data_IF_790303948090
#
_entry.id   IF_790303948090
#
_cell.length_a   1.000
_cell.length_b   1.000
_cell.length_c   1.000
_cell.angle_alpha   90.00
_cell.angle_beta   90.00
_cell.angle_gamma   90.00
#
_symmetry.space_group_name_H-M   'P 1'
#
loop_
_entity.id
_entity.type
_entity.pdbx_description
1 polymer ?
#
# COMPACT_ATOMS: atom_id res chain seq x y z
N UNK A 1 -4.31 8.32 17.20
CA UNK A 1 -5.01 7.47 17.66
C UNK A 1 -4.52 6.64 16.26
N UNK A 2 -5.47 5.72 15.94
CA UNK A 2 -5.17 4.54 14.53
C UNK A 2 -6.05 4.83 13.97
N UNK A 3 -6.04 5.27 12.18
CA UNK A 3 -6.73 5.55 11.15
C UNK A 3 -6.57 4.76 10.06
N UNK A 4 -7.46 4.22 9.45
CA UNK A 4 -7.59 3.53 8.43
C UNK A 4 -8.25 3.95 6.86
N UNK A 5 -7.03 3.62 5.92
CA UNK A 5 -7.66 4.44 4.65
C UNK A 5 -7.81 3.15 3.71
N UNK A 6 -8.82 3.09 3.07
CA UNK A 6 -8.85 2.02 1.46
C UNK A 6 -8.62 2.65 0.31
N UNK A 7 -8.16 1.85 -0.02
CA UNK A 7 -8.19 2.45 -1.64
C UNK A 7 -8.71 1.02 -2.89
N UNK A 8 -9.19 1.27 -3.73
CA UNK A 8 -9.64 0.17 -4.87
C UNK A 8 -8.42 0.23 -5.87
N UNK A 9 -7.83 -0.88 -6.35
CA UNK A 9 -6.96 -0.53 -7.64
C UNK A 9 -7.64 -0.32 -9.04
N UNK A 10 -7.37 0.36 -9.78
CA UNK A 10 -7.60 0.04 -11.16
C UNK A 10 -7.50 -1.62 -11.48
N UNK A 11 -8.41 -2.40 -12.79
CA UNK A 11 -7.96 -3.68 -12.50
C UNK A 11 -6.52 -4.10 -13.02
N UNK A 12 -5.72 -4.88 -12.69
CA UNK A 12 -4.46 -5.16 -12.67
C UNK A 12 -4.10 -6.48 -13.83
N UNK A 13 -3.50 -5.94 -14.74
CA UNK A 13 -3.20 -6.73 -16.09
C UNK A 13 -1.99 -7.11 -15.92
N UNK A 14 -1.96 -8.30 -16.33
CA UNK A 14 -0.29 -9.10 -16.18
C UNK A 14 0.88 -8.19 -16.69
N UNK A 15 2.56 -8.34 -16.37
CA UNK A 15 3.14 -7.72 -16.61
C UNK A 15 3.35 -6.22 -16.32
N UNK A 16 2.12 -5.93 -15.57
CA UNK A 16 1.91 -4.29 -15.47
C UNK A 16 1.98 -4.09 -13.92
N UNK A 17 2.26 -2.50 -13.68
CA UNK A 17 2.00 -2.04 -12.47
C UNK A 17 1.34 -0.68 -12.28
N UNK A 18 0.02 -1.18 -11.14
CA UNK A 18 -0.67 0.12 -11.14
C UNK A 18 -0.66 0.77 -9.75
N UNK A 19 -0.40 1.85 -9.38
CA UNK A 19 -0.34 2.67 -8.64
C UNK A 19 -1.38 3.68 -8.51
N UNK A 20 -2.21 4.43 -6.91
CA UNK A 20 -2.45 5.26 -6.75
C UNK A 20 -2.25 5.68 -5.69
N UNK A 21 -2.19 6.97 -5.64
CA UNK A 21 -1.86 7.87 -4.02
C UNK A 21 -3.07 7.86 -2.85
N UNK A 22 -2.33 6.96 -2.35
CA UNK A 22 -3.47 6.88 -1.07
C UNK A 22 -3.58 7.82 0.26
N UNK A 23 -2.24 8.21 0.49
CA UNK A 23 -2.35 9.35 1.67
C UNK A 23 -1.12 10.02 0.83
N UNK A 24 -1.17 11.87 1.27
CA UNK A 24 -0.23 13.00 1.54
C UNK A 24 0.38 13.61 2.63
N UNK A 25 1.03 13.88 2.86
CA UNK A 25 1.78 15.08 3.63
C UNK A 25 1.05 16.23 3.61
N UNK A 26 0.18 16.87 4.55
CA UNK A 26 -0.34 17.83 4.86
C UNK A 26 0.16 18.97 5.91
N UNK A 27 0.44 20.18 5.55
CA UNK A 27 0.40 21.07 6.40
C UNK A 27 0.34 21.01 7.74
N UNK A 28 0.85 21.35 8.88
CA UNK A 28 0.57 21.03 10.04
C UNK A 28 0.46 19.59 10.86
N UNK A 29 0.63 18.65 9.62
CA UNK A 29 -0.07 17.12 10.40
C UNK A 29 1.17 16.18 10.01
N UNK A 30 1.97 15.64 10.88
CA UNK A 30 2.98 14.60 10.75
C UNK A 30 2.24 13.19 11.69
N UNK A 31 2.06 12.34 10.13
CA UNK A 31 1.68 10.98 10.21
C UNK A 31 2.93 10.16 10.53
N UNK A 32 2.01 8.65 10.63
CA UNK A 32 3.09 7.53 10.48
C UNK A 32 2.77 6.55 10.23
N UNK A 33 2.52 5.77 8.82
CA UNK A 33 1.97 4.28 8.25
C UNK A 33 2.80 3.38 9.10
N UNK A 34 1.64 2.85 10.08
CA UNK A 34 1.94 1.55 10.89
C UNK A 34 1.70 0.18 10.27
N UNK A 35 1.02 0.39 9.23
CA UNK A 35 0.60 -1.28 8.77
C UNK A 35 0.14 -1.06 7.29
N UNK A 36 0.27 -2.15 6.47
CA UNK A 36 -0.59 -2.14 4.99
C UNK A 36 -1.46 -3.66 5.00
N UNK A 37 -2.30 -3.72 4.26
CA UNK A 37 -3.40 -5.04 4.37
C UNK A 37 -3.89 -4.97 2.85
N UNK A 38 -4.20 -5.80 3.13
CA UNK A 38 -4.81 -6.35 1.35
C UNK A 38 -5.44 -8.14 1.36
N UNK A 39 -6.06 -8.39 0.18
CA UNK A 39 -6.70 -9.52 -0.07
C UNK A 39 -5.44 -10.38 -0.61
N UNK A 40 -4.75 -11.48 0.52
CA UNK A 40 -3.83 -12.23 -0.33
C UNK A 40 -3.85 -12.84 -1.78
N UNK A 41 -3.14 -12.82 -2.55
CA UNK A 41 -3.30 -13.43 -3.58
C UNK A 41 -1.73 -13.73 -4.20
N UNK A 42 -1.83 -14.92 -4.98
CA UNK A 42 -0.31 -15.22 -5.55
C UNK A 42 0.23 -14.19 -6.85
N UNK A 43 1.71 -14.20 -6.95
CA UNK A 43 1.79 -13.68 -8.28
C UNK A 43 1.36 -12.41 -8.43
N UNK A 44 1.04 -11.33 -7.18
CA UNK A 44 0.31 -10.35 -6.92
C UNK A 44 1.90 -9.79 -6.09
N UNK A 45 2.36 -8.39 -6.39
CA UNK A 45 3.73 -7.81 -5.24
C UNK A 45 2.95 -6.37 -4.58
N UNK A 46 2.95 -6.49 -3.82
CA UNK A 46 2.06 -5.19 -2.86
C UNK A 46 3.44 -4.06 -3.10
N UNK A 47 3.23 -3.22 -3.59
CA UNK A 47 3.98 -2.13 -3.38
C UNK A 47 3.79 -0.88 -3.02
N UNK A 48 4.77 0.02 -2.62
CA UNK A 48 4.81 0.98 -1.69
C UNK A 48 5.85 2.00 -1.91
N UNK A 49 5.73 3.14 -2.53
CA UNK A 49 6.47 4.66 -3.01
C UNK A 49 6.21 5.54 -2.24
N UNK A 50 7.31 5.98 -1.55
CA UNK A 50 7.48 7.52 -0.92
C UNK A 50 7.99 8.51 -1.99
N UNK A 51 7.81 9.25 -2.72
CA UNK A 51 7.86 10.52 -3.33
C UNK A 51 8.85 9.95 -4.31
N UNK A 52 8.26 8.55 -4.99
CA UNK A 52 9.11 8.05 -6.32
C UNK A 52 10.21 6.86 -5.67
N UNK A 53 10.54 6.49 -4.41
CA UNK A 53 11.34 5.63 -4.21
C UNK A 53 10.42 4.61 -3.66
N UNK A 54 10.91 3.82 -4.43
CA UNK A 54 9.82 2.04 -3.38
C UNK A 54 10.84 1.94 -2.11
N UNK A 55 9.65 1.59 -1.43
CA UNK A 55 9.87 1.31 0.06
C UNK A 55 9.37 0.12 0.13
N UNK A 56 8.42 -0.17 -0.35
CA UNK A 56 7.74 -1.90 -0.19
C UNK A 56 8.10 -2.37 -1.82
N UNK A 57 8.34 -3.45 -1.57
CA UNK A 57 8.05 -5.01 -2.35
C UNK A 57 8.01 -6.37 -2.12
N UNK A 58 6.60 -6.44 -1.86
CA UNK A 58 6.29 -7.80 -1.14
C UNK A 58 5.42 -8.23 -1.89
N UNK A 59 5.25 -9.95 -1.58
CA UNK A 59 4.09 -10.57 -2.66
C UNK A 59 2.89 -10.71 -1.36
N UNK A 60 1.93 -10.24 -2.04
CA UNK A 60 0.82 -9.85 -1.43
C UNK A 60 0.33 -11.40 -0.50
N UNK A 61 0.53 -12.20 -0.75
CA UNK A 61 0.70 -13.34 -0.11
C UNK A 61 1.12 -13.47 1.51
N UNK A 62 2.01 -12.35 1.74
CA UNK A 62 2.24 -11.70 2.86
C UNK A 62 1.26 -11.86 4.04
N UNK A 63 0.15 -10.90 3.54
CA UNK A 63 -0.98 -10.40 4.47
C UNK A 63 -2.16 -11.78 4.08
N UNK A 64 -1.84 -12.80 5.38
CA UNK A 64 -2.35 -14.00 5.44
C UNK A 64 -3.63 -14.01 6.42
N UNK A 65 -4.56 -14.75 6.95
CA UNK A 65 -5.69 -14.48 8.08
C UNK A 65 -4.81 -14.86 9.61
N UNK A 66 -3.64 -15.36 9.87
CA UNK A 66 -2.80 -15.39 10.97
C UNK A 66 -2.01 -14.14 10.86
N UNK A 67 -1.68 -13.34 9.83
CA UNK A 67 -0.86 -12.58 9.59
C UNK A 67 -1.61 -11.52 8.91
N UNK A 68 -2.77 -10.63 9.11
CA UNK A 68 -3.44 -10.21 7.99
C UNK A 68 -3.00 -8.18 7.82
N UNK A 69 -1.92 -7.66 8.59
CA UNK A 69 -1.61 -6.63 7.71
C UNK A 69 0.60 -6.83 8.37
N UNK A 70 0.73 -6.48 7.10
CA UNK A 70 2.58 -6.18 7.26
C UNK A 70 2.55 -4.90 7.95
N UNK A 71 3.59 -5.27 9.01
CA UNK A 71 3.74 -4.07 9.95
C UNK A 71 5.07 -2.86 9.02
N UNK A 72 4.51 -1.68 9.70
CA UNK A 72 5.09 -0.52 8.67
C UNK A 72 6.16 0.32 10.03
N UNK A 73 6.49 1.08 9.33
CA UNK A 73 7.09 2.21 10.05
C UNK A 73 7.59 3.54 9.37
N UNK A 74 6.77 3.77 8.33
CA UNK A 74 6.80 4.68 7.79
C UNK A 74 6.51 6.08 8.02
N UNK A 75 7.49 7.23 8.18
CA UNK A 75 7.24 8.53 8.56
C UNK A 75 6.79 9.44 7.39
N UNK A 76 5.77 10.02 7.61
CA UNK A 76 4.99 11.44 6.57
C UNK A 76 5.54 12.63 7.29
N UNK A 77 6.06 13.50 6.14
CA UNK A 77 5.89 14.88 6.28
C UNK A 77 5.72 15.83 5.30
N UNK A 78 5.51 17.26 5.59
CA UNK A 78 4.86 17.85 4.67
C UNK A 78 5.61 17.91 3.38
N UNK A 79 4.72 17.53 2.46
CA UNK A 79 4.90 17.65 0.66
C UNK A 79 5.60 16.31 0.50
N UNK A 80 5.13 15.23 1.29
CA UNK A 80 5.04 13.95 1.25
C UNK A 80 4.28 13.22 -0.02
N UNK A 81 4.53 12.44 -0.38
CA UNK A 81 3.23 11.18 -1.45
C UNK A 81 3.85 9.98 -1.43
N UNK A 82 2.38 9.31 -0.80
CA UNK A 82 2.30 7.79 -0.89
C UNK A 82 1.45 7.56 -1.61
N UNK A 83 2.40 6.67 -2.75
CA UNK A 83 1.16 5.68 -3.63
C UNK A 83 1.76 4.53 -2.95
N UNK A 84 0.70 3.61 -3.65
CA UNK A 84 0.47 2.36 -3.03
C UNK A 84 0.03 1.17 -4.48
N UNK A 85 -0.47 0.32 -4.36
CA UNK A 85 -0.21 -0.48 -5.41
C UNK A 85 0.16 -2.24 -6.20
N UNK A 86 -0.08 -2.84 -6.76
CA UNK A 86 0.64 -3.78 -7.11
C UNK A 86 0.99 -3.73 -8.59
N UNK A 87 2.12 -4.66 -8.07
CA UNK A 87 3.20 -5.34 -9.70
C UNK A 87 2.33 -6.90 -9.71
N UNK A 88 1.45 -6.69 -11.17
CA UNK A 88 1.00 -8.12 -11.43
C UNK A 88 2.11 -8.92 -12.10
N UNK A 89 2.19 -9.92 -11.86
CA UNK A 89 3.16 -11.02 -12.75
C UNK A 89 2.25 -12.47 -12.85
N UNK A 90 0.96 -12.55 -12.59
CA UNK A 90 0.29 -13.67 -13.28
C UNK A 90 -0.45 -13.46 -14.02
N UNK A 91 -1.25 -14.49 -14.35
CA UNK A 91 -2.24 -14.03 -15.27
C UNK A 91 -3.45 -14.00 -15.09
N UNK A 92 -3.86 -13.82 -13.92
CA UNK A 92 -5.27 -13.18 -13.28
C UNK A 92 -5.32 -11.43 -13.23
N UNK A 93 -6.01 -11.48 -13.95
CA UNK A 93 -6.78 -9.49 -14.24
C UNK A 93 -7.85 -9.48 -13.36
N UNK A 94 -7.45 -8.62 -12.10
CA UNK A 94 -8.30 -8.16 -11.59
C UNK A 94 -7.94 -6.60 -10.62
N UNK A 95 -9.25 -6.02 -9.73
CA UNK A 95 -8.97 -4.84 -8.92
C UNK A 95 -8.98 -5.28 -7.53
N UNK A 96 -8.07 -5.21 -6.82
CA UNK A 96 -7.67 -5.13 -5.85
C UNK A 96 -8.08 -4.08 -4.35
N UNK A 97 -8.16 -4.64 -2.90
CA UNK A 97 -8.32 -3.52 -2.23
C UNK A 97 -6.83 -3.68 -1.12
N UNK A 98 -6.49 -2.13 -1.28
CA UNK A 98 -5.64 -1.97 0.33
C UNK A 98 -6.08 -1.40 0.96
N UNK A 99 -5.65 -1.41 2.16
CA UNK A 99 -5.76 -0.35 3.22
C UNK A 99 -4.63 -0.20 4.27
N UNK A 100 -4.31 0.92 4.32
CA UNK A 100 -3.08 1.17 5.20
C UNK A 100 -3.53 1.83 6.27
N UNK A 101 -3.26 1.31 7.87
CA UNK A 101 -3.10 1.74 8.94
C UNK A 101 -2.11 3.16 9.15
N UNK A 102 -2.37 3.98 9.73
CA UNK A 102 -1.82 5.27 9.96
C UNK A 102 -2.56 6.04 11.53
N UNK A 103 -0.99 6.75 11.92
CA UNK A 103 -1.29 7.50 13.33
C UNK A 103 -0.80 8.76 13.04
N UNK A 104 -1.40 9.59 13.58
CA UNK A 104 -1.01 11.51 13.90
C UNK A 104 0.12 11.09 15.03
N UNK A 105 0.83 11.97 14.51
CA UNK A 105 2.68 11.44 15.31
C UNK A 105 2.74 12.95 15.79
#
# INVERSE_FOLDING_TARGET
MLKWKRLRTATLTDGAETLATILSGLKNKSYRIVGITTNPLANMWLRVYKNGEQVVDVQSIACTSAQPTLKMDLGLDVGDDIKVGFYNNGAATTAKDIAIAYEDK
#
